data_IF_343667110490
#
_entry.id   IF_343667110490
#
_cell.length_a   1.000
_cell.length_b   1.000
_cell.length_c   1.000
_cell.angle_alpha   90.00
_cell.angle_beta   90.00
_cell.angle_gamma   90.00
#
_symmetry.space_group_name_H-M   'P 1'
#
loop_
_entity.id
_entity.type
_entity.pdbx_description
1 polymer ?
#
# COMPACT_ATOMS: atom_id res chain seq x y z
N UNK A 1 9.33 -18.74 0.72
CA UNK A 1 10.93 -18.22 0.11
C UNK A 1 11.60 -17.21 -0.14
N UNK A 2 12.88 -17.16 -0.41
CA UNK A 2 13.52 -15.77 -0.49
C UNK A 2 13.63 -15.61 -1.80
N UNK A 3 13.89 -14.41 -2.36
CA UNK A 3 14.32 -14.65 -3.62
C UNK A 3 16.18 -13.37 -3.86
N UNK A 4 16.52 -13.27 -4.71
CA UNK A 4 17.89 -12.86 -5.01
C UNK A 4 17.37 -11.10 -4.89
N UNK A 5 18.11 -10.19 -4.50
CA UNK A 5 17.38 -8.86 -5.04
C UNK A 5 17.93 -8.70 -6.77
N UNK A 6 16.87 -8.08 -7.16
CA UNK A 6 16.79 -8.24 -8.75
C UNK A 6 18.23 -6.88 -9.09
N UNK A 7 18.79 -7.26 -10.45
CA UNK A 7 20.19 -6.63 -10.31
C UNK A 7 19.40 -4.88 -10.73
N UNK A 8 18.34 -4.58 -11.19
CA UNK A 8 18.08 -2.75 -11.19
C UNK A 8 17.45 -2.36 -10.00
N UNK A 9 17.33 -3.43 -8.85
CA UNK A 9 17.16 -2.27 -7.87
C UNK A 9 18.61 -1.31 -7.42
N UNK A 10 17.91 -0.45 -6.90
CA UNK A 10 19.53 0.64 -6.34
C UNK A 10 20.21 -0.14 -5.24
N UNK A 11 21.33 0.01 -5.20
CA UNK A 11 22.58 -0.58 -4.10
C UNK A 11 22.54 0.14 -2.95
N UNK A 12 22.44 1.20 -3.49
CA UNK A 12 22.16 2.44 -1.78
C UNK A 12 20.67 1.83 -1.04
N UNK A 13 19.56 1.55 -2.25
CA UNK A 13 18.54 1.15 -1.27
C UNK A 13 18.50 -0.42 -0.45
N UNK A 14 19.54 -1.10 -1.81
CA UNK A 14 19.15 -2.72 -0.94
C UNK A 14 20.27 -2.42 0.35
N UNK A 15 21.26 -1.45 0.46
CA UNK A 15 22.16 -1.24 1.39
C UNK A 15 21.27 -1.07 2.87
N UNK A 16 20.15 -0.09 2.40
CA UNK A 16 19.38 0.63 3.97
C UNK A 16 18.52 -0.29 3.91
N UNK A 17 17.54 -1.27 3.45
CA UNK A 17 16.99 -2.25 3.54
C UNK A 17 17.24 -3.57 4.02
N UNK A 18 18.94 -3.65 3.84
CA UNK A 18 19.45 -4.87 5.26
C UNK A 18 20.02 -3.92 6.23
N UNK A 19 20.37 -2.79 6.55
CA UNK A 19 20.19 -1.89 7.75
C UNK A 19 18.87 -1.66 8.30
N UNK A 20 17.69 -2.01 7.35
CA UNK A 20 16.79 -2.12 8.44
C UNK A 20 16.00 -3.57 8.91
N UNK A 21 16.87 -4.56 8.72
CA UNK A 21 16.80 -6.12 8.60
C UNK A 21 16.22 -7.18 7.52
N UNK A 22 15.83 -6.56 6.82
CA UNK A 22 15.66 -6.96 5.26
C UNK A 22 16.78 -7.67 4.57
N UNK A 23 17.18 -8.41 4.92
CA UNK A 23 18.29 -9.22 4.01
C UNK A 23 17.80 -9.36 2.13
N UNK A 24 16.71 -9.89 2.04
CA UNK A 24 16.24 -10.57 0.72
C UNK A 24 14.73 -10.51 0.92
N UNK A 25 14.53 -10.37 -0.45
CA UNK A 25 13.08 -9.89 -0.52
C UNK A 25 12.21 -11.28 -0.61
N UNK A 26 11.05 -11.65 -0.29
CA UNK A 26 10.25 -12.66 -0.38
C UNK A 26 9.81 -12.76 -2.21
N UNK A 27 9.84 -14.09 -2.84
CA UNK A 27 9.50 -14.30 -4.30
C UNK A 27 8.42 -13.23 -4.59
N UNK A 28 7.56 -13.63 -4.16
CA UNK A 28 6.38 -12.67 -4.60
C UNK A 28 6.38 -11.66 -4.62
N UNK A 29 7.22 -10.86 -3.46
CA UNK A 29 7.29 -9.24 -3.57
C UNK A 29 8.52 -9.07 -5.07
N UNK A 30 9.74 -10.08 -5.20
CA UNK A 30 10.19 -9.37 -6.45
C UNK A 30 9.85 -10.17 -7.68
N UNK A 31 9.19 -10.81 -7.79
CA UNK A 31 8.09 -10.83 -8.99
C UNK A 31 6.76 -9.67 -8.98
N UNK A 32 6.72 -9.02 -8.44
CA UNK A 32 5.87 -8.45 -8.36
C UNK A 32 6.51 -6.52 -8.82
N UNK A 33 7.57 -6.62 -8.09
CA UNK A 33 8.61 -5.49 -8.29
C UNK A 33 9.34 -5.63 -9.40
N UNK A 34 9.49 -7.01 -10.21
CA UNK A 34 9.58 -7.23 -11.82
C UNK A 34 8.82 -6.72 -12.68
N UNK A 35 7.52 -6.94 -12.54
CA UNK A 35 6.35 -6.37 -13.31
C UNK A 35 6.47 -5.38 -13.53
N UNK A 36 6.36 -4.48 -12.36
CA UNK A 36 6.47 -3.04 -12.33
C UNK A 36 7.78 -2.30 -12.30
N UNK A 37 8.81 -2.95 -12.26
CA UNK A 37 9.87 -2.58 -13.37
C UNK A 37 9.93 -2.54 -14.76
N UNK A 38 9.40 -4.01 -15.18
CA UNK A 38 8.99 -3.40 -16.87
C UNK A 38 8.41 -3.07 -17.51
N UNK A 39 7.71 -2.06 -16.61
CA UNK A 39 6.67 -1.14 -16.96
C UNK A 39 4.93 -1.74 -17.02
N UNK A 40 4.97 -3.00 -16.67
CA UNK A 40 3.67 -3.23 -16.17
C UNK A 40 2.93 -3.37 -15.42
N UNK A 41 1.23 -2.77 -14.92
CA UNK A 41 0.71 -2.61 -13.95
C UNK A 41 0.65 -4.61 -13.63
N UNK A 42 0.35 -4.53 -11.86
CA UNK A 42 0.48 -5.71 -11.35
C UNK A 42 -0.49 -5.30 -10.29
N UNK A 43 -1.43 -6.66 -9.66
CA UNK A 43 -1.44 -7.01 -8.54
C UNK A 43 -0.91 -7.39 -7.46
N UNK A 44 -0.65 -8.08 -6.33
CA UNK A 44 0.01 -8.41 -4.95
C UNK A 44 -1.18 -8.28 -4.38
N UNK A 45 -1.65 -9.50 -4.56
CA UNK A 45 -2.82 -10.11 -3.52
C UNK A 45 -2.33 -11.49 -2.92
N UNK A 46 -1.76 -11.11 -1.57
CA UNK A 46 -0.98 -12.14 -1.12
C UNK A 46 -1.61 -11.54 0.78
N UNK A 47 -1.61 -12.52 1.41
CA UNK A 47 -2.36 -12.85 2.81
C UNK A 47 -1.84 -11.03 3.87
N UNK A 48 -2.39 -10.99 4.89
CA UNK A 48 -1.79 -10.13 5.73
C UNK A 48 -0.34 -9.77 6.22
N UNK A 49 0.07 -8.83 6.47
CA UNK A 49 1.14 -8.91 7.31
C UNK A 49 2.25 -9.64 6.09
N UNK A 50 2.33 -10.65 5.07
CA UNK A 50 3.28 -10.70 4.01
C UNK A 50 4.38 -10.12 3.37
N UNK A 51 4.51 -8.63 4.30
CA UNK A 51 5.33 -7.88 3.66
C UNK A 51 5.00 -6.96 1.93
N UNK A 52 3.89 -7.11 1.52
CA UNK A 52 3.92 -6.43 0.43
C UNK A 52 4.31 -5.37 -0.03
N UNK A 53 4.59 -4.55 1.04
CA UNK A 53 5.25 -2.75 0.56
C UNK A 53 6.28 -3.06 -0.08
N UNK A 54 7.40 -3.92 0.33
CA UNK A 54 8.58 -4.09 -0.30
C UNK A 54 8.61 -4.37 -1.90
N UNK A 55 7.07 -4.90 -2.76
CA UNK A 55 6.55 -5.47 -3.56
C UNK A 55 6.90 -4.13 -4.27
N UNK A 56 6.05 -3.24 -4.42
CA UNK A 56 5.73 -1.67 -4.77
C UNK A 56 7.27 -1.06 -4.34
N UNK A 57 7.86 -0.81 -2.94
CA UNK A 57 8.75 0.07 -2.70
C UNK A 57 10.30 0.12 -3.40
N UNK A 58 10.89 -1.60 -4.13
CA UNK A 58 11.37 -1.60 -4.77
C UNK A 58 11.50 -0.65 -5.82
N UNK A 59 10.62 -0.85 -6.76
CA UNK A 59 10.80 -0.34 -8.29
C UNK A 59 10.08 1.54 -7.97
N UNK A 60 9.23 1.45 -7.41
CA UNK A 60 9.29 3.10 -6.88
C UNK A 60 10.43 3.71 -6.63
N UNK A 61 11.43 3.29 -5.43
CA UNK A 61 12.03 3.94 -4.84
C UNK A 61 13.21 3.74 -5.64
N UNK A 62 13.83 2.86 -6.13
CA UNK A 62 15.03 2.64 -7.16
C UNK A 62 14.42 3.99 -8.35
N UNK A 63 13.00 3.95 -8.84
CA UNK A 63 13.18 4.73 -10.04
C UNK A 63 12.73 6.23 -9.53
N UNK A 64 12.75 6.68 -8.62
CA UNK A 64 13.01 7.99 -8.01
C UNK A 64 14.72 8.53 -7.70
N UNK A 65 15.45 7.68 -7.22
CA UNK A 65 16.69 7.59 -7.20
C UNK A 65 17.36 7.80 -8.67
N UNK A 66 17.20 6.94 -9.65
CA UNK A 66 17.37 6.77 -10.61
C UNK A 66 17.32 8.32 -11.95
N UNK A 67 15.83 8.86 -11.47
CA UNK A 67 16.20 10.10 -12.34
C UNK A 67 15.41 11.29 -11.06
N UNK A 68 16.25 12.61 -11.58
CA UNK A 68 15.27 13.87 -10.34
C UNK A 68 13.85 13.73 -11.28
N UNK A 69 13.70 13.40 -11.92
CA UNK A 69 12.59 14.42 -12.29
C UNK A 69 10.97 13.26 -12.30
N UNK A 70 11.65 11.65 -12.07
CA UNK A 70 10.52 11.14 -11.57
C UNK A 70 9.68 11.48 -10.11
N UNK A 71 8.24 10.96 -10.41
CA UNK A 71 7.52 11.23 -9.42
C UNK A 71 6.13 9.67 -9.34
N UNK A 72 6.28 9.46 -8.00
CA UNK A 72 5.46 8.50 -7.78
C UNK A 72 4.37 8.88 -6.27
N UNK A 73 3.29 8.42 -6.89
CA UNK A 73 1.66 8.39 -6.12
C UNK A 73 1.90 7.53 -5.16
N UNK A 74 1.18 7.35 -3.93
CA UNK A 74 0.61 6.50 -2.85
C UNK A 74 -0.71 6.59 -2.51
N UNK A 75 -1.89 5.75 -2.74
CA UNK A 75 -3.19 5.93 -2.62
C UNK A 75 -3.48 4.89 -1.34
N UNK A 76 -3.67 5.60 0.10
CA UNK A 76 -4.18 4.77 1.14
C UNK A 76 -5.45 4.76 1.22
N UNK A 77 -6.71 3.74 1.60
CA UNK A 77 -7.56 3.79 1.80
C UNK A 77 -8.08 4.71 3.58
N UNK A 78 -6.52 4.94 4.07
CA UNK A 78 -6.67 6.21 5.37
C UNK A 78 -5.33 7.02 5.37
N UNK A 79 -5.66 8.48 6.25
CA UNK A 79 -4.36 8.95 6.72
C UNK A 79 -3.29 8.04 7.39
N UNK A 80 -4.00 7.09 8.17
CA UNK A 80 -2.93 6.68 9.27
C UNK A 80 -2.36 5.48 8.43
N UNK A 81 -2.53 4.94 7.37
CA UNK A 81 -1.65 3.89 6.65
C UNK A 81 -0.46 4.62 6.03
N UNK A 82 -1.31 6.33 5.09
CA UNK A 82 -0.36 6.75 4.50
C UNK A 82 0.67 7.39 5.64
N UNK A 83 0.80 7.63 6.52
CA UNK A 83 1.60 7.99 7.59
C UNK A 83 2.18 7.05 8.24
N UNK A 84 1.96 5.63 8.55
CA UNK A 84 2.95 4.43 8.32
C UNK A 84 3.69 4.74 7.28
N UNK A 85 3.49 4.80 6.32
CA UNK A 85 4.17 4.76 5.35
C UNK A 85 4.97 5.57 4.84
N UNK A 86 4.73 6.73 5.31
CA UNK A 86 5.80 7.82 4.81
C UNK A 86 6.67 7.85 5.90
N UNK A 87 6.59 7.41 7.70
CA UNK A 87 7.36 7.07 8.37
C UNK A 87 8.32 6.12 8.01
N UNK A 88 7.88 4.59 7.18
CA UNK A 88 8.94 3.35 7.33
C UNK A 88 9.89 4.09 5.85
N UNK A 89 8.89 4.90 4.33
CA UNK A 89 10.02 5.48 3.53
C UNK A 89 11.05 6.52 4.37
N UNK A 90 10.77 7.52 4.66
CA UNK A 90 11.50 8.32 5.59
C UNK A 90 12.75 7.55 6.50
N UNK A 91 12.71 6.64 6.82
CA UNK A 91 13.89 5.98 8.22
C UNK A 91 14.91 5.61 7.11
N UNK A 92 14.53 4.83 5.98
CA UNK A 92 15.25 4.75 5.00
C UNK A 92 16.40 5.69 4.71
N UNK A 93 16.13 7.31 5.21
CA UNK A 93 16.86 8.00 4.79
C UNK A 93 17.75 8.02 3.25
N UNK A 94 17.01 8.07 2.18
CA UNK A 94 17.60 7.76 0.89
C UNK A 94 17.00 9.31 0.21
N UNK A 95 19.04 9.80 -0.27
CA UNK A 95 19.20 11.24 -0.31
C UNK A 95 18.25 11.02 -1.82
N UNK A 96 17.68 12.38 -2.12
CA UNK A 96 16.80 12.27 -3.53
C UNK A 96 15.23 12.28 -3.68
N UNK A 97 15.03 11.11 -2.56
CA UNK A 97 13.70 10.79 -2.13
C UNK A 97 13.01 11.66 -0.97
N UNK A 98 12.03 12.47 -1.93
CA UNK A 98 11.49 13.80 -1.17
C UNK A 98 9.66 13.21 -0.85
N UNK A 99 9.96 12.65 0.35
CA UNK A 99 8.42 11.63 0.49
C UNK A 99 7.76 12.95 1.50
N UNK A 100 5.90 12.81 1.25
CA UNK A 100 5.52 13.92 1.79
C UNK A 100 3.81 13.38 2.02
N UNK A 101 3.20 13.47 2.73
CA UNK A 101 1.79 13.49 2.49
C UNK A 101 1.11 14.44 2.09
N UNK A 102 -0.19 14.52 1.29
CA UNK A 102 -1.16 15.35 0.71
C UNK A 102 -2.40 14.94 1.20
N UNK A 103 -3.02 15.42 1.94
CA UNK A 103 -4.57 15.32 2.85
C UNK A 103 -4.82 16.79 3.16
N UNK A 104 -6.39 16.14 3.62
CA UNK A 104 -7.20 17.23 4.21
C UNK A 104 -6.40 18.17 5.25
N UNK A 105 -5.22 17.60 6.25
CA UNK A 105 -4.64 18.34 7.61
C UNK A 105 -3.53 19.30 6.78
N UNK A 106 -2.95 18.78 5.67
CA UNK A 106 -1.70 19.49 5.15
C UNK A 106 -1.83 20.81 5.36
N UNK A 107 -0.87 20.92 5.77
CA UNK A 107 -1.09 22.95 6.14
C UNK A 107 -0.76 23.44 4.92
N UNK A 108 -1.60 24.76 4.96
CA UNK A 108 -1.68 26.03 2.95
C UNK A 108 0.32 26.14 2.74
N UNK A 109 0.55 26.10 4.38
CA UNK A 109 2.11 26.67 3.58
C UNK A 109 3.05 25.38 3.06
N UNK A 110 2.30 24.38 3.42
CA UNK A 110 3.48 23.23 3.18
C UNK A 110 2.92 22.78 1.74
N UNK A 111 1.66 23.01 1.36
CA UNK A 111 0.80 22.24 -0.05
C UNK A 111 1.55 22.73 -1.52
N UNK A 112 2.10 24.02 -1.08
CA UNK A 112 3.25 24.49 -2.40
C UNK A 112 4.68 23.79 -2.37
N UNK A 113 4.96 24.03 -1.52
CA UNK A 113 6.32 22.65 -1.04
C UNK A 113 6.08 21.70 -1.83
N UNK A 114 5.32 20.62 -1.09
CA UNK A 114 4.34 19.55 -1.92
C UNK A 114 4.88 19.36 -3.42
N UNK A 115 3.21 20.49 -4.08
CA UNK A 115 3.72 20.40 -4.80
C UNK A 115 4.77 20.80 -6.24
N UNK A 116 5.55 21.43 -5.67
CA UNK A 116 6.78 21.74 -6.21
C UNK A 116 8.01 20.55 -6.06
N UNK A 117 8.20 20.05 -4.81
CA UNK A 117 9.66 19.41 -4.92
C UNK A 117 9.49 17.88 -4.17
N UNK A 118 8.15 17.74 -3.81
CA UNK A 118 7.98 15.93 -3.20
C UNK A 118 8.03 15.16 -4.79
N UNK A 119 8.81 14.19 -4.39
CA UNK A 119 8.97 13.23 -5.08
C UNK A 119 8.33 12.19 -4.98
N UNK A 120 7.76 12.03 -3.89
CA UNK A 120 6.87 10.73 -3.42
C UNK A 120 5.81 10.79 -3.15
N UNK A 121 4.44 11.52 -3.51
CA UNK A 121 3.10 11.69 -2.70
C UNK A 121 2.78 10.74 -2.38
N UNK A 122 1.90 11.07 -1.03
CA UNK A 122 1.13 9.90 -0.60
C UNK A 122 -0.20 10.62 0.45
N UNK A 123 -1.14 10.01 -0.20
CA UNK A 123 -2.49 10.76 -0.24
C UNK A 123 -4.02 9.51 -0.48
N UNK A 124 -4.84 9.70 -0.20
CA UNK A 124 -6.40 9.28 -0.66
C UNK A 124 -6.45 9.32 -1.65
N UNK A 125 -7.90 8.64 -2.01
CA UNK A 125 -8.49 8.81 -3.53
C UNK A 125 -9.27 10.32 -3.35
N UNK A 126 -10.36 10.60 -2.11
CA UNK A 126 -10.94 12.04 -1.91
C UNK A 126 -10.23 13.17 -2.43
N UNK A 127 -8.76 12.75 -2.03
CA UNK A 127 -7.78 14.11 -1.99
C UNK A 127 -7.40 13.93 -3.11
N UNK A 128 -7.14 13.00 -3.95
CA UNK A 128 -6.79 12.84 -5.58
C UNK A 128 -8.32 13.15 -6.02
N UNK A 129 -9.12 12.98 -6.43
CA UNK A 129 -10.07 13.75 -7.08
C UNK A 129 -10.96 15.56 -6.49
N UNK A 130 -10.84 15.35 -5.39
CA UNK A 130 -10.96 17.03 -4.90
C UNK A 130 -9.55 18.06 -5.18
N UNK A 131 -8.65 17.31 -4.63
CA UNK A 131 -7.38 18.52 -3.90
C UNK A 131 -6.45 17.96 -5.12
N UNK A 132 -6.55 17.13 -5.93
CA UNK A 132 -5.51 17.34 -7.25
C UNK A 132 -5.95 17.24 -8.47
N UNK A 133 -6.61 16.61 -9.08
CA UNK A 133 -7.30 16.63 -10.71
C UNK A 133 -7.97 17.67 -10.82
N UNK A 134 -9.02 18.15 -10.14
CA UNK A 134 -9.13 19.78 -10.78
C UNK A 134 -8.23 20.83 -10.67
N UNK A 135 -7.02 20.40 -9.96
CA UNK A 135 -6.03 21.65 -10.15
C UNK A 135 -5.08 21.00 -10.60
N UNK A 136 -5.06 20.02 -11.63
CA UNK A 136 -3.67 19.27 -12.14
C UNK A 136 -3.02 20.73 -12.85
N UNK A 137 -3.41 21.53 -13.14
CA UNK A 137 -2.19 22.80 -13.79
C UNK A 137 -0.87 22.82 -12.63
N UNK A 138 -1.94 22.89 -11.81
CA UNK A 138 -0.31 23.57 -10.35
C UNK A 138 0.35 22.19 -10.05
N UNK A 139 0.02 20.97 -10.70
CA UNK A 139 0.45 19.90 -10.72
C UNK A 139 1.41 19.02 -11.59
N UNK A 140 1.27 20.10 -12.87
CA UNK A 140 1.84 19.89 -13.85
C UNK A 140 3.41 19.13 -13.55
N UNK A 141 4.25 19.65 -13.34
CA UNK A 141 5.46 19.15 -12.82
C UNK A 141 5.60 17.80 -12.24
N UNK A 142 4.62 17.52 -11.08
CA UNK A 142 4.89 16.01 -10.36
C UNK A 142 3.79 15.21 -11.95
N UNK A 143 3.11 15.83 -12.21
CA UNK A 143 1.96 14.98 -13.33
C UNK A 143 2.88 14.30 -14.21
N UNK A 144 3.79 15.28 -14.87
CA UNK A 144 4.82 15.11 -16.27
C UNK A 144 5.87 13.95 -15.36
N UNK A 145 5.93 13.99 -14.64
CA UNK A 145 7.18 12.84 -14.05
C UNK A 145 6.83 11.80 -13.28
N UNK A 146 5.37 11.79 -13.19
CA UNK A 146 4.66 10.43 -12.61
C UNK A 146 5.07 9.07 -13.20
N UNK A 147 5.53 8.30 -12.36
CA UNK A 147 6.21 7.13 -12.75
C UNK A 147 5.17 5.99 -12.21
N UNK A 148 4.81 6.05 -11.45
CA UNK A 148 4.32 4.87 -10.22
C UNK A 148 3.46 5.30 -9.82
N UNK A 149 2.01 4.35 -9.78
CA UNK A 149 1.05 4.77 -8.62
C UNK A 149 0.35 3.64 -7.96
N UNK A 150 0.98 3.51 -6.65
CA UNK A 150 0.56 2.63 -5.80
C UNK A 150 -0.62 2.62 -5.32
N UNK A 151 -1.33 1.93 -5.12
CA UNK A 151 -2.91 1.69 -4.47
C UNK A 151 -3.09 0.69 -3.75
N UNK A 152 -2.81 0.77 -2.33
CA UNK A 152 -2.75 -0.09 -1.42
C UNK A 152 -4.19 0.10 -0.83
N UNK A 153 -4.29 -1.37 -0.33
CA UNK A 153 -5.87 -2.11 0.16
C UNK A 153 -6.53 -1.98 -0.45
N UNK A 154 -6.29 -1.94 -1.81
CA UNK A 154 -7.33 -1.76 -2.97
C UNK A 154 -8.87 -3.12 -2.75
N UNK A 155 -8.44 -3.92 -1.79
CA UNK A 155 -9.37 -5.04 -1.63
C UNK A 155 -10.85 -4.16 -1.21
N UNK A 156 -10.09 -2.98 -0.61
CA UNK A 156 -11.57 -1.98 0.32
C UNK A 156 -11.97 -1.47 -0.61
N UNK A 157 -11.61 -1.46 -2.34
CA UNK A 157 -12.32 -0.38 -3.17
C UNK A 157 -13.40 -1.64 -3.60
N UNK A 158 -15.16 -1.36 -3.22
CA UNK A 158 -16.25 -2.74 -3.82
C UNK A 158 -17.35 -1.70 -3.82
N UNK A 159 -18.40 -1.86 -4.69
CA UNK A 159 -19.18 -2.07 -4.80
C UNK A 159 -19.70 -0.51 -4.95
N UNK A 160 -20.77 0.44 -4.90
CA UNK A 160 -20.87 2.04 -5.37
C UNK A 160 -19.33 2.41 -4.75
N UNK A 161 -18.68 2.63 -3.90
CA UNK A 161 -17.30 3.21 -3.62
C UNK A 161 -16.16 2.58 -4.39
N UNK A 162 -16.41 1.23 -4.67
CA UNK A 162 -15.00 0.94 -5.94
C UNK A 162 -15.37 1.34 -7.52
N UNK A 163 -16.39 1.64 -7.46
CA UNK A 163 -16.82 2.34 -8.83
C UNK A 163 -16.53 3.75 -8.87
N UNK A 164 -16.79 4.29 -8.16
CA UNK A 164 -16.26 5.90 -7.40
C UNK A 164 -14.48 5.74 -8.07
N UNK A 165 -14.20 4.92 -7.03
CA UNK A 165 -12.32 4.87 -6.93
C UNK A 165 -12.03 4.55 -8.73
N UNK A 166 -12.72 3.71 -8.90
CA UNK A 166 -12.40 3.68 -10.28
C UNK A 166 -12.67 4.87 -11.53
N UNK A 167 -13.56 5.20 -11.24
CA UNK A 167 -13.39 6.85 -12.11
C UNK A 167 -12.52 7.34 -12.02
N UNK A 168 -12.09 7.51 -10.46
CA UNK A 168 -10.95 8.33 -10.25
C UNK A 168 -9.59 8.03 -10.75
N UNK A 169 -9.47 6.70 -10.64
CA UNK A 169 -8.35 6.45 -11.27
C UNK A 169 -8.06 6.61 -12.96
N UNK A 170 -9.27 6.16 -13.33
CA UNK A 170 -9.19 6.54 -15.22
C UNK A 170 -9.05 8.25 -15.27
N UNK A 171 -9.63 8.99 -14.68
CA UNK A 171 -9.25 9.83 -14.69
C UNK A 171 -8.12 10.42 -14.31
N UNK A 172 -7.05 10.23 -13.42
CA UNK A 172 -5.35 10.32 -13.15
C UNK A 172 -4.78 9.94 -14.84
N UNK A 173 -5.33 8.66 -14.65
CA UNK A 173 -4.55 8.20 -16.10
C UNK A 173 -4.47 9.11 -17.25
N UNK A 174 -6.36 9.65 -17.11
CA UNK A 174 -6.15 10.11 -18.60
C UNK A 174 -5.58 11.84 -18.23
N UNK A 175 -5.28 12.25 -17.13
CA UNK A 175 -4.98 13.82 -16.93
C UNK A 175 -3.35 13.61 -16.47
N UNK A 176 -2.60 12.39 -16.60
CA UNK A 176 -1.40 12.31 -16.71
C UNK A 176 -0.93 12.44 -17.80
N UNK A 177 -2.08 11.54 -18.78
CA UNK A 177 -1.11 11.21 -20.70
C UNK A 177 -1.35 12.92 -21.18
N UNK A 178 -2.35 13.39 -20.44
CA UNK A 178 -1.91 15.13 -21.08
C UNK A 178 -0.36 15.70 -21.00
N UNK A 179 -0.14 15.28 -19.84
CA UNK A 179 1.29 15.37 -19.89
C UNK A 179 2.15 14.75 -20.05
N UNK A 180 2.38 13.72 -20.78
CA UNK A 180 2.77 12.43 -21.44
C UNK A 180 3.54 11.50 -20.54
N UNK A 181 2.43 11.58 -19.61
CA UNK A 181 3.31 10.44 -18.79
C UNK A 181 1.98 9.28 -18.84
N UNK A 182 2.43 7.98 -18.92
CA UNK A 182 1.66 6.79 -18.41
C UNK A 182 2.32 5.92 -17.14
N UNK A 183 1.68 6.22 -15.82
CA UNK A 183 2.38 5.34 -15.18
C UNK A 183 1.77 4.11 -14.90
N UNK A 184 2.99 3.18 -14.53
CA UNK A 184 2.57 2.08 -13.78
C UNK A 184 1.51 2.18 -12.43
N UNK A 185 0.26 1.00 -12.27
CA UNK A 185 -0.12 0.95 -11.34
C UNK A 185 0.31 -0.34 -10.52
N UNK A 186 0.44 0.03 -9.02
CA UNK A 186 0.97 -1.42 -8.90
C UNK A 186 -0.28 -1.54 -7.40
N UNK A 187 -0.59 -2.63 -7.39
CA UNK A 187 -1.99 -2.64 -6.46
C UNK A 187 -1.48 -3.53 -5.14
N UNK A 188 -1.80 -3.03 -4.29
CA UNK A 188 -1.54 -4.30 -2.99
C UNK A 188 -3.12 -4.50 -2.67
N UNK A 189 -3.47 -5.63 -2.21
CA UNK A 189 -4.53 -6.36 -1.51
C UNK A 189 -3.98 -7.69 -0.80
N UNK A 190 -5.05 -7.74 0.17
CA UNK A 190 -5.60 -8.74 0.68
C UNK A 190 -5.65 -10.16 -0.04
N UNK A 191 -5.81 -11.21 0.04
CA UNK A 191 -6.13 -12.24 -0.28
C UNK A 191 -7.64 -12.26 -0.61
N UNK A 192 -8.17 -11.57 -1.99
CA UNK A 192 -9.48 -11.99 -2.59
C UNK A 192 -10.07 -12.85 -3.43
N UNK A 193 -10.37 -13.02 -3.87
CA UNK A 193 -11.30 -14.14 -5.21
C UNK A 193 -11.06 -12.93 -6.48
N UNK A 194 -10.02 -13.70 -7.76
CA UNK A 194 -10.30 -12.59 -8.75
C UNK A 194 -9.67 -11.28 -8.88
N UNK A 195 -8.23 -11.49 -8.21
CA UNK A 195 -7.46 -10.22 -8.05
C UNK A 195 -7.14 -8.96 -9.09
N UNK A 196 -7.14 -9.76 -10.29
CA UNK A 196 -6.79 -9.63 -11.54
C UNK A 196 -8.06 -8.76 -12.13
N UNK A 197 -9.51 -9.46 -12.26
CA UNK A 197 -10.33 -8.43 -12.34
C UNK A 197 -10.58 -7.35 -11.74
N UNK A 198 -10.31 -7.53 -10.35
CA UNK A 198 -10.98 -6.65 -9.66
C UNK A 198 -9.82 -5.06 -10.00
N UNK A 199 -8.27 -5.72 -10.12
CA UNK A 199 -7.49 -4.45 -10.55
C UNK A 199 -7.76 -3.78 -11.73
N UNK A 200 -8.09 -5.18 -12.77
CA UNK A 200 -8.70 -4.32 -13.91
C UNK A 200 -9.63 -3.40 -14.22
N UNK A 201 -10.86 -3.95 -13.37
CA UNK A 201 -12.17 -2.85 -13.17
C UNK A 201 -11.48 -1.64 -12.45
N UNK A 202 -10.44 -1.55 -11.16
CA UNK A 202 -10.44 -0.24 -10.90
C UNK A 202 -9.42 0.64 -11.88
N UNK A 203 -8.48 -0.08 -12.66
CA UNK A 203 -7.29 0.76 -13.38
C UNK A 203 -8.23 0.96 -14.87
N UNK A 204 -9.07 -0.07 -15.52
CA UNK A 204 -8.99 0.02 -16.35
C UNK A 204 -7.33 -0.44 -17.48
N UNK A 205 -7.06 -1.62 -17.00
CA UNK A 205 -5.82 -2.05 -17.99
C UNK A 205 -5.72 -3.18 -17.71
N UNK A 206 -5.23 -4.37 -18.22
CA UNK A 206 -4.62 -5.45 -18.27
C UNK A 206 -3.25 -5.40 -16.90
N UNK A 207 -3.36 -6.03 -15.97
CA UNK A 207 -2.85 -6.02 -14.95
C UNK A 207 -2.38 -7.53 -14.67
N UNK A 208 -0.95 -7.71 -13.95
CA UNK A 208 -0.47 -9.18 -13.75
C UNK A 208 -0.04 -9.02 -12.51
N UNK A 209 -0.82 -10.53 -11.96
CA UNK A 209 -1.62 -11.40 -10.76
C UNK A 209 0.02 -12.00 -10.03
N UNK A 210 -0.35 -11.45 -9.19
CA UNK A 210 0.77 -12.39 -7.95
C UNK A 210 -0.21 -12.74 -6.95
N UNK A 211 -0.06 -13.79 -6.80
CA UNK A 211 -0.86 -14.15 -5.64
C UNK A 211 -0.33 -15.35 -4.51
N UNK A 212 0.72 -16.06 -5.29
CA UNK A 212 1.21 -16.98 -4.40
C UNK A 212 2.11 -16.67 -3.24
N UNK A 213 1.58 -16.66 -2.16
CA UNK A 213 2.22 -15.98 -1.02
C UNK A 213 3.30 -16.99 -0.29
N UNK A 214 4.74 -16.23 -0.72
CA UNK A 214 6.09 -17.09 -0.08
C UNK A 214 6.75 -16.55 1.17
N UNK A 215 5.58 -15.90 2.33
CA UNK A 215 6.09 -15.55 3.47
C UNK A 215 6.21 -17.05 4.47
N UNK A 216 7.01 -16.30 4.78
CA UNK A 216 6.72 -17.87 6.53
C UNK A 216 5.59 -17.76 7.43
N UNK A 217 4.66 -18.98 7.37
CA UNK A 217 3.77 -18.31 8.31
C UNK A 217 3.64 -19.57 8.99
N UNK A 218 3.20 -18.64 10.49
CA UNK A 218 3.84 -19.41 11.98
C UNK A 218 2.01 -20.05 12.15
N UNK A 219 2.00 -20.97 12.83
CA UNK A 219 1.02 -21.85 13.10
C UNK A 219 -0.13 -21.32 13.21
N UNK A 220 -1.17 -21.23 13.22
CA UNK A 220 -2.38 -20.39 13.66
C UNK A 220 -3.14 -21.48 14.40
N UNK A 221 -3.47 -21.12 15.60
CA UNK A 221 -4.83 -21.94 16.50
C UNK A 221 -6.20 -21.09 15.97
N UNK A 222 -7.04 -21.58 15.95
CA UNK A 222 -8.26 -21.57 15.64
C UNK A 222 -9.16 -21.74 17.06
N UNK A 223 -9.67 -20.64 17.62
CA UNK A 223 -10.65 -21.35 19.03
C UNK A 223 -11.99 -20.99 18.73
N UNK A 224 -12.86 -21.70 18.25
CA UNK A 224 -14.12 -21.13 18.64
C UNK A 224 -14.54 -20.82 19.86
N UNK A 225 -15.10 -19.94 20.42
CA UNK A 225 -15.40 -19.20 21.66
C UNK A 225 -17.13 -19.20 21.44
N UNK A 226 -18.21 -19.93 22.22
CA UNK A 226 -19.47 -19.97 22.33
C UNK A 226 -19.58 -19.33 23.24
N UNK A 227 -20.05 -18.38 23.47
CA UNK A 227 -20.73 -17.53 24.63
C UNK A 227 -21.42 -18.09 25.32
N UNK A 228 -21.99 -17.96 26.70
CA UNK A 228 -22.99 -18.25 27.40
C UNK A 228 -24.09 -17.70 26.75
N UNK A 229 -25.55 -18.25 26.72
CA UNK A 229 -26.73 -17.18 26.20
C UNK A 229 -26.65 -16.67 27.41
N UNK A 230 -27.02 -15.04 27.63
CA UNK A 230 -27.49 -14.45 28.44
C UNK A 230 -28.46 -14.44 28.48
N UNK A 231 -29.58 -14.75 29.30
CA UNK A 231 -31.15 -14.07 29.39
C UNK A 231 -31.44 -12.48 28.86
N UNK A 232 -32.11 -13.02 27.62
CA UNK A 232 -32.89 -11.84 27.17
C UNK A 232 -33.25 -11.11 27.91
N UNK A 233 -33.56 -11.25 29.31
CA UNK A 233 -34.88 -10.90 30.42
C UNK A 233 -34.24 -10.13 31.85
N UNK A 234 -33.17 -10.32 31.67
CA UNK A 234 -32.41 -9.36 32.68
C UNK A 234 -32.39 -8.13 32.63
N UNK A 235 -32.92 -7.16 32.83
CA UNK A 235 -32.30 -5.67 32.83
C UNK A 235 -30.44 -5.21 33.46
N UNK A 236 -29.61 -4.58 32.11
CA UNK A 236 -28.65 -4.57 32.75
C UNK A 236 -28.53 -3.92 34.43
N UNK A 237 -27.91 -4.59 35.25
CA UNK A 237 -27.41 -4.39 36.20
C UNK A 237 -26.84 -3.61 36.47
N UNK A 238 -26.75 -2.07 36.27
CA UNK A 238 -26.58 -1.26 36.82
C UNK A 238 -25.06 -1.42 38.18
N UNK A 239 -23.97 -1.74 38.08
CA UNK A 239 -23.26 -1.62 38.44
C UNK A 239 -22.62 -3.10 39.58
N UNK A 240 -22.20 -4.36 38.52
CA UNK A 240 -22.03 -5.22 39.12
C UNK A 240 -20.31 -5.61 38.15
N UNK A 241 -18.99 -5.48 38.89
CA UNK A 241 -18.48 -5.96 37.81
C UNK A 241 -18.73 -7.28 37.15
N UNK A 242 -18.13 -7.30 36.29
CA UNK A 242 -18.16 -8.49 35.19
C UNK A 242 -17.20 -9.83 35.81
N UNK A 243 -17.56 -10.92 35.39
CA UNK A 243 -16.83 -12.35 35.75
C UNK A 243 -15.31 -11.52 35.16
N UNK A 244 -14.34 -12.12 35.88
CA UNK A 244 -13.13 -12.09 35.54
C UNK A 244 -12.84 -12.99 34.42
N UNK A 245 -12.22 -12.45 33.30
CA UNK A 245 -12.10 -12.82 31.86
C UNK A 245 -11.38 -14.33 32.55
N UNK A 246 -11.79 -15.50 32.14
CA UNK A 246 -11.09 -16.58 32.23
C UNK A 246 -9.58 -16.85 31.57
N UNK A 247 -8.37 -16.93 32.85
CA UNK A 247 -7.24 -16.68 32.65
C UNK A 247 -6.71 -17.79 31.79
N UNK A 248 -5.83 -17.44 30.38
CA UNK A 248 -5.88 -17.87 29.49
C UNK A 248 -5.18 -19.68 30.17
N UNK A 249 -6.07 -20.93 29.94
CA UNK A 249 -5.67 -21.96 29.79
C UNK A 249 -4.07 -22.46 29.14
N UNK A 250 -3.26 -22.15 30.06
CA UNK A 250 -1.63 -22.59 29.64
C UNK A 250 -1.88 -24.20 29.33
N UNK A 251 -2.43 -24.58 28.16
CA UNK A 251 -1.77 -26.12 27.93
C UNK A 251 -0.44 -26.18 27.96
N UNK A 252 0.21 -27.18 28.87
CA UNK A 252 1.50 -27.95 28.86
C UNK A 252 1.92 -28.04 27.26
N UNK A 253 2.92 -27.69 26.93
CA UNK A 253 3.19 -28.68 25.91
C UNK A 253 3.69 -29.96 26.44
N UNK A 254 3.85 -31.03 25.22
CA UNK A 254 4.41 -32.56 24.87
C UNK A 254 5.64 -31.91 25.34
N UNK A 255 6.39 -33.09 27.10
CA UNK A 255 7.62 -33.42 27.37
C UNK A 255 8.24 -34.33 26.41
N UNK A 256 9.83 -34.10 26.07
CA UNK A 256 10.45 -35.11 25.28
C UNK A 256 10.79 -34.78 23.17
#
# INVERSE_FOLDING_TARGET
MRAPWPAWVDPVLIARLRAAGIDAPWIHQALAAEHAHSGRSVVLATGTASGKSLGYLMPVLSGLLAGPSARALYLAPTKALANDQLRAVRALNLTGVRAATYDGDTPASERDWVRAHATFVLTNPDMLNHGVLPYHRRWSVFLRGLRYVVVDECHGYRGVFGSHIAHVLRRLRRVAARYGSMPVFVLASATVSGPGRSAGLLTGLDVEVVEDDASPRGATRFVLYEPPLTDPWQPPASSRPGPPCPAALQLAGPEA
#
